data_IF_266394242864
#
_entry.id   IF_266394242864
#
_cell.length_a   1.000
_cell.length_b   1.000
_cell.length_c   1.000
_cell.angle_alpha   90.00
_cell.angle_beta   90.00
_cell.angle_gamma   90.00
#
_symmetry.space_group_name_H-M   'P 1'
#
loop_
_entity.id
_entity.type
_entity.pdbx_description
1 polymer ?
#
# COMPACT_ATOMS: atom_id res chain seq x y z
N UNK A 1 15.30 -0.49 3.43
CA UNK A 1 16.02 0.65 2.50
C UNK A 1 15.24 0.28 1.38
N UNK A 2 14.79 2.09 0.69
CA UNK A 2 13.97 2.51 -0.44
C UNK A 2 14.62 2.58 -1.59
N UNK A 3 14.57 2.51 -2.90
CA UNK A 3 15.95 2.64 -3.79
C UNK A 3 15.12 3.72 -5.12
N UNK A 4 14.98 5.13 -5.31
CA UNK A 4 14.89 5.50 -6.14
C UNK A 4 14.61 5.00 -7.76
N UNK A 5 13.88 5.11 -8.30
CA UNK A 5 14.10 4.30 -9.83
C UNK A 5 14.40 5.62 -10.26
N UNK A 6 14.59 6.49 -10.49
CA UNK A 6 14.97 7.35 -11.23
C UNK A 6 16.05 8.23 -11.54
N UNK A 7 16.89 8.16 -9.91
CA UNK A 7 18.68 8.62 -9.27
C UNK A 7 19.00 7.60 -8.67
N UNK A 8 18.40 6.45 -8.42
CA UNK A 8 19.34 5.33 -7.92
C UNK A 8 19.57 5.62 -6.31
N UNK A 9 19.22 7.16 -5.96
CA UNK A 9 19.46 7.12 -4.37
C UNK A 9 19.01 6.21 -3.24
N UNK A 10 19.14 6.13 -1.94
CA UNK A 10 18.67 5.13 -1.06
C UNK A 10 18.20 6.48 -0.16
N UNK A 11 17.00 5.82 0.48
CA UNK A 11 16.16 6.39 1.04
C UNK A 11 15.93 5.62 2.09
N UNK A 12 16.08 5.81 3.34
CA UNK A 12 15.68 5.74 4.83
C UNK A 12 14.49 5.55 5.14
N UNK A 13 13.38 6.81 4.86
CA UNK A 13 12.12 6.87 5.13
C UNK A 13 11.00 7.03 3.70
N UNK A 14 10.34 6.44 3.84
CA UNK A 14 9.19 6.54 2.65
C UNK A 14 8.61 7.93 2.60
N UNK A 15 8.48 8.52 1.76
CA UNK A 15 8.39 10.01 1.18
C UNK A 15 7.52 10.26 0.12
N UNK A 16 6.72 10.93 -0.47
CA UNK A 16 6.12 11.41 -0.99
C UNK A 16 6.74 11.21 -2.65
N UNK A 17 7.43 12.17 -2.52
CA UNK A 17 8.56 12.38 -3.88
C UNK A 17 10.23 12.01 -2.74
N UNK A 18 10.77 11.82 -3.53
CA UNK A 18 12.79 11.73 -3.67
C UNK A 18 13.03 13.20 -3.10
N UNK A 19 13.84 12.93 -2.20
CA UNK A 19 14.66 14.85 -2.03
C UNK A 19 16.01 14.69 -2.86
N UNK A 20 16.01 14.18 -3.67
CA UNK A 20 17.32 14.77 -4.49
C UNK A 20 17.08 14.18 -5.75
N UNK A 21 16.04 14.31 -5.81
CA UNK A 21 15.13 14.00 -7.72
C UNK A 21 14.50 14.58 -8.02
N UNK A 22 13.38 15.07 -6.88
CA UNK A 22 11.74 15.26 -6.88
C UNK A 22 11.13 14.38 -7.73
N UNK A 23 11.39 13.59 -8.30
CA UNK A 23 10.53 12.34 -8.74
C UNK A 23 9.44 12.15 -7.82
N UNK A 24 8.21 11.84 -8.36
CA UNK A 24 6.88 11.60 -7.18
C UNK A 24 6.77 10.27 -7.25
N UNK A 25 6.44 9.25 -6.46
CA UNK A 25 7.12 7.77 -6.28
C UNK A 25 5.18 7.36 -6.38
N UNK A 26 4.01 7.92 -6.42
CA UNK A 26 3.18 7.95 -6.50
C UNK A 26 2.67 8.03 -8.59
N UNK A 27 3.36 8.38 -8.98
CA UNK A 27 3.70 8.25 -10.53
C UNK A 27 4.28 7.11 -11.25
N UNK A 28 4.66 6.39 -10.46
CA UNK A 28 5.00 5.00 -10.62
C UNK A 28 4.11 3.88 -10.44
N UNK A 29 4.74 2.81 -10.85
CA UNK A 29 3.42 1.47 -10.86
C UNK A 29 3.14 1.33 -9.48
N UNK A 30 2.04 0.83 -9.23
CA UNK A 30 1.40 0.30 -8.18
C UNK A 30 0.86 -1.09 -8.07
N UNK A 31 1.38 -2.27 -6.89
CA UNK A 31 1.28 -3.60 -6.71
C UNK A 31 0.73 -3.54 -5.70
N UNK A 32 0.02 -4.84 -5.73
CA UNK A 32 -0.88 -5.18 -4.76
C UNK A 32 0.15 -6.31 -3.64
N UNK A 33 0.15 -5.86 -2.41
CA UNK A 33 0.99 -6.20 -1.56
C UNK A 33 0.19 -7.04 -0.62
N UNK A 34 -1.30 -7.00 -0.20
CA UNK A 34 -2.21 -8.12 0.53
C UNK A 34 -3.64 -7.85 0.05
N UNK A 35 -4.53 -9.19 0.24
CA UNK A 35 -5.78 -8.87 0.13
C UNK A 35 -6.33 -9.15 1.58
N UNK A 36 -7.61 -8.00 2.12
CA UNK A 36 -8.17 -7.79 3.53
C UNK A 36 -9.32 -7.78 3.30
N UNK A 37 -10.23 -8.07 4.71
CA UNK A 37 -11.38 -7.94 4.45
C UNK A 37 -11.96 -6.91 5.80
N UNK A 38 -12.86 -5.98 5.63
CA UNK A 38 -13.38 -5.22 6.47
C UNK A 38 -13.94 -5.81 8.04
N UNK A 39 -13.04 -5.22 9.24
CA UNK A 39 -12.47 -3.87 9.18
C UNK A 39 -10.99 -3.78 8.96
N UNK A 40 -10.04 -5.43 8.75
CA UNK A 40 -8.78 -5.31 8.84
C UNK A 40 -8.77 -3.87 7.78
N UNK A 41 -9.06 -3.85 6.84
CA UNK A 41 -8.40 -3.10 5.48
C UNK A 41 -8.14 -1.86 5.84
N UNK A 42 -8.80 -1.37 6.93
CA UNK A 42 -8.85 -0.04 7.52
C UNK A 42 -7.71 0.19 8.44
N UNK A 43 -7.07 -0.63 9.06
CA UNK A 43 -6.42 -1.02 10.10
C UNK A 43 -4.58 -1.01 9.07
N UNK A 44 -5.11 -1.89 8.30
CA UNK A 44 -3.84 -1.85 7.59
C UNK A 44 -3.20 -0.34 6.91
N UNK A 45 -3.88 0.16 6.33
CA UNK A 45 -4.33 1.16 5.84
C UNK A 45 -3.83 2.26 6.54
N UNK A 46 -4.55 2.58 7.81
CA UNK A 46 -3.91 3.45 8.63
C UNK A 46 -2.55 3.44 9.19
N UNK A 47 -2.09 2.39 9.37
CA UNK A 47 -1.00 1.60 9.69
C UNK A 47 0.23 1.91 8.34
N UNK A 48 0.00 1.67 7.45
CA UNK A 48 0.83 1.91 6.22
C UNK A 48 0.90 3.38 5.94
N UNK A 49 0.10 4.35 6.32
CA UNK A 49 -0.43 6.12 6.64
C UNK A 49 1.16 6.37 7.25
N UNK A 50 0.83 5.63 8.75
CA UNK A 50 1.62 6.42 9.83
C UNK A 50 2.79 6.46 9.47
N UNK A 51 3.34 5.38 8.22
CA UNK A 51 4.73 5.30 8.31
C UNK A 51 4.97 6.54 6.80
N UNK A 52 4.02 7.59 6.13
CA UNK A 52 4.24 7.88 5.06
C UNK A 52 4.48 7.52 4.19
N UNK A 53 3.71 6.18 4.00
CA UNK A 53 3.86 5.51 2.37
C UNK A 53 2.14 6.12 1.92
N UNK A 54 2.31 5.60 0.54
CA UNK A 54 0.92 6.02 -0.31
C UNK A 54 0.36 4.62 -0.10
N UNK A 55 -0.62 4.16 0.00
CA UNK A 55 -1.33 3.42 0.02
C UNK A 55 -2.72 3.45 -0.95
N UNK A 56 -3.50 2.50 -1.63
CA UNK A 56 -5.17 2.83 -2.44
C UNK A 56 -5.42 1.68 -1.57
N UNK A 57 -6.92 1.66 -1.42
CA UNK A 57 -7.55 0.51 -1.15
C UNK A 57 -8.47 0.10 -2.13
N UNK A 58 -8.44 -0.81 -3.21
CA UNK A 58 -9.04 -1.36 -4.62
C UNK A 58 -10.38 -2.18 -3.95
N UNK A 59 -11.09 -1.93 -3.96
CA UNK A 59 -12.56 -2.58 -3.55
C UNK A 59 -12.99 -3.22 -4.79
N UNK A 60 -13.24 -4.24 -5.20
CA UNK A 60 -13.16 -5.17 -6.45
C UNK A 60 -14.72 -4.92 -6.23
N UNK A 61 -14.96 -3.73 -7.00
CA UNK A 61 -16.79 -3.68 -7.36
C UNK A 61 -17.06 -4.26 -8.83
N UNK A 62 -17.31 -5.30 -9.09
CA UNK A 62 -17.69 -5.47 -10.55
C UNK A 62 -19.48 -5.00 -10.79
N UNK A 63 -18.71 -4.56 -12.16
CA UNK A 63 -20.17 -3.19 -12.50
C UNK A 63 -21.49 -4.37 -12.31
N UNK A 64 -22.25 -3.69 -11.94
CA UNK A 64 -23.54 -4.15 -11.47
C UNK A 64 -24.30 -5.11 -12.78
N UNK A 65 -24.14 -6.43 -13.78
CA UNK A 65 -24.74 -6.71 -14.26
C UNK A 65 -25.37 -8.04 -13.35
N UNK A 66 -26.74 -7.97 -13.27
CA UNK A 66 -27.46 -8.94 -12.55
C UNK A 66 -27.69 -9.20 -11.36
N UNK A 67 -27.83 -7.63 -10.43
CA UNK A 67 -28.45 -7.76 -9.36
C UNK A 67 -27.70 -8.72 -8.12
N UNK A 68 -26.48 -8.93 -8.00
CA UNK A 68 -25.56 -10.12 -7.11
C UNK A 68 -25.64 -8.98 -5.71
N UNK A 69 -26.48 -9.40 -4.57
CA UNK A 69 -26.18 -8.87 -3.29
C UNK A 69 -24.64 -8.97 -2.56
N UNK A 70 -24.01 -7.93 -3.08
CA UNK A 70 -22.43 -7.43 -2.36
C UNK A 70 -22.90 -7.74 -0.69
N UNK A 71 -22.54 -8.93 -0.06
CA UNK A 71 -22.33 -8.99 1.23
C UNK A 71 -21.02 -8.21 1.62
N UNK A 72 -21.60 -7.49 3.02
CA UNK A 72 -20.80 -6.58 3.61
C UNK A 72 -19.49 -7.11 4.20
N UNK A 73 -18.56 -8.29 3.31
CA UNK A 73 -17.23 -8.26 3.29
C UNK A 73 -16.84 -8.44 1.81
N UNK A 74 -16.95 -7.71 1.49
CA UNK A 74 -16.03 -7.67 -0.20
C UNK A 74 -14.67 -7.84 0.08
N UNK A 75 -13.84 -8.49 -0.42
CA UNK A 75 -12.23 -8.35 -0.58
C UNK A 75 -11.80 -7.01 -1.06
N UNK A 76 -11.04 -6.45 -0.31
CA UNK A 76 -10.35 -5.12 -0.33
C UNK A 76 -8.86 -5.50 -0.69
N UNK A 77 -8.60 -5.20 -1.88
CA UNK A 77 -7.37 -5.18 -2.15
C UNK A 77 -6.33 -3.77 -1.98
N UNK A 78 -5.04 -4.70 -0.97
CA UNK A 78 -4.24 -3.10 -0.43
C UNK A 78 -3.05 -2.82 -1.88
N UNK A 79 -2.75 -2.05 -2.47
CA UNK A 79 -1.83 -1.88 -3.10
C UNK A 79 -1.19 -0.11 -2.61
N UNK A 80 0.57 -0.44 -2.97
CA UNK A 80 1.27 0.67 -2.72
C UNK A 80 2.22 0.49 -3.96
N UNK A 81 3.22 2.06 -3.85
CA UNK A 81 3.45 2.14 -5.36
C UNK A 81 4.99 1.09 -4.67
N UNK A 82 5.21 0.50 -5.92
CA UNK A 82 6.14 -0.91 -6.07
C UNK A 82 7.21 -0.35 -5.40
N UNK A 83 8.03 0.36 -5.53
CA UNK A 83 9.15 1.22 -4.78
C UNK A 83 9.23 1.08 -3.69
N UNK A 84 8.24 0.77 -2.47
CA UNK A 84 7.65 0.56 -1.17
C UNK A 84 7.35 -0.81 -0.99
N UNK A 85 6.82 -1.91 -1.93
CA UNK A 85 6.47 -2.70 -1.47
C UNK A 85 7.11 -3.79 -0.56
N UNK A 86 8.28 -4.28 -0.85
CA UNK A 86 9.43 -4.38 0.44
C UNK A 86 9.67 -3.91 1.31
N UNK A 87 9.54 -2.70 1.52
CA UNK A 87 9.54 -2.34 3.08
C UNK A 87 8.46 -2.70 3.50
N UNK A 88 7.30 -2.03 3.13
CA UNK A 88 5.97 -2.11 3.77
C UNK A 88 5.91 -4.12 3.99
N UNK A 89 5.94 -4.95 2.90
CA UNK A 89 5.70 -6.29 3.19
C UNK A 89 6.59 -6.86 4.67
N UNK A 90 7.96 -5.85 4.72
CA UNK A 90 8.34 -6.37 5.88
C UNK A 90 8.20 -5.84 7.10
N UNK A 91 7.67 -4.86 7.22
CA UNK A 91 6.69 -3.81 8.06
C UNK A 91 5.59 -4.63 8.45
N UNK A 92 4.85 -5.13 7.38
CA UNK A 92 3.66 -6.32 8.08
C UNK A 92 3.93 -7.42 8.48
N UNK A 93 5.26 -8.03 7.99
CA UNK A 93 5.63 -9.12 8.59
C UNK A 93 6.12 -9.70 10.13
N UNK A 94 6.86 -8.31 10.37
CA UNK A 94 7.10 -8.16 11.77
C UNK A 94 6.28 -8.39 13.07
N UNK A 95 6.34 -9.87 13.76
CA UNK A 95 5.66 -9.62 14.62
C UNK A 95 5.55 -9.01 15.26
N UNK A 96 4.53 -7.65 16.19
CA UNK A 96 4.07 -6.92 17.45
C UNK A 96 4.72 -7.52 17.98
N UNK A 97 6.11 -7.08 18.89
CA UNK A 97 6.47 -6.77 20.43
C UNK A 97 5.21 -7.02 21.32
N UNK A 98 4.84 -7.62 21.99
CA UNK A 98 3.78 -8.00 22.89
C UNK A 98 4.63 -7.08 23.87
N UNK A 99 4.45 -5.79 23.85
CA UNK A 99 5.14 -4.77 25.58
C UNK A 99 3.97 -5.56 26.71
#
# INVERSE_FOLDING_TARGET
MITCPACNEKLDQPEISCPHCSYIFTTGPWVVIRKSYPPEDRIIESLIRSFNVPVRLIHESIAPVAGITIGPLAEVKIAVPQVFASYVLDLLSAPHPKE
#
